data_IF_311263273335
#
_entry.id   IF_311263273335
#
_cell.length_a   1.000
_cell.length_b   1.000
_cell.length_c   1.000
_cell.angle_alpha   90.00
_cell.angle_beta   90.00
_cell.angle_gamma   90.00
#
_symmetry.space_group_name_H-M   'P 1'
#
loop_
_entity.id
_entity.type
_entity.pdbx_description
1 polymer ?
#
# COMPACT_ATOMS: atom_id res chain seq x y z
N UNK A 1 -179.48 -118.54 3.77
CA UNK A 1 -180.07 -117.19 2.60
C UNK A 1 -181.18 -117.53 2.77
N UNK A 2 -182.47 -116.85 3.26
CA UNK A 2 -183.97 -116.71 3.53
C UNK A 2 -184.19 -116.12 1.86
N UNK A 3 -185.75 -115.92 1.50
CA UNK A 3 -185.84 -115.24 0.47
C UNK A 3 -186.20 -113.74 0.27
N UNK A 4 -185.50 -113.53 1.34
CA UNK A 4 -185.65 -111.94 0.89
C UNK A 4 -184.20 -111.44 1.53
N UNK A 5 -182.94 -112.05 1.63
CA UNK A 5 -181.28 -112.08 1.33
C UNK A 5 -181.18 -112.43 -0.14
N UNK A 6 -181.98 -113.16 -0.76
CA UNK A 6 -181.94 -113.81 -1.64
C UNK A 6 -182.70 -112.75 -2.78
N UNK A 7 -183.44 -111.86 -2.60
CA UNK A 7 -183.59 -110.94 -3.14
C UNK A 7 -183.00 -109.49 -3.41
N UNK A 8 -182.14 -108.79 -2.35
CA UNK A 8 -181.16 -108.28 -2.18
C UNK A 8 -180.52 -108.43 -3.14
N UNK A 9 -179.48 -109.62 -2.86
CA UNK A 9 -178.39 -109.89 -3.40
C UNK A 9 -178.80 -109.86 -5.55
N UNK A 10 -179.97 -110.47 -5.68
CA UNK A 10 -180.55 -110.48 -6.95
C UNK A 10 -181.03 -109.00 -7.23
N UNK A 11 -181.17 -108.32 -6.19
CA UNK A 11 -181.62 -106.24 -7.23
C UNK A 11 -180.40 -106.02 -7.96
N UNK A 12 -180.94 -105.73 -8.72
CA UNK A 12 -179.98 -105.10 -10.03
C UNK A 12 -179.47 -103.57 -9.63
N UNK A 13 -179.89 -103.26 -8.28
CA UNK A 13 -178.88 -101.89 -8.01
C UNK A 13 -178.31 -102.87 -7.07
N UNK A 14 -178.32 -103.31 -6.35
CA UNK A 14 -176.98 -104.27 -5.06
C UNK A 14 -176.07 -104.51 -6.28
N UNK A 15 -176.21 -105.61 -7.62
CA UNK A 15 -175.04 -105.88 -7.87
C UNK A 15 -174.34 -104.88 -9.03
N UNK A 16 -175.20 -103.59 -9.25
CA UNK A 16 -174.31 -103.04 -9.85
C UNK A 16 -173.58 -101.69 -8.58
N UNK A 17 -174.50 -101.53 -7.30
CA UNK A 17 -173.19 -101.32 -6.49
C UNK A 17 -172.58 -101.74 -5.53
N UNK A 18 -172.60 -102.60 -5.99
CA UNK A 18 -170.99 -103.91 -5.63
C UNK A 18 -170.14 -104.09 -6.70
N UNK A 19 -170.32 -104.16 -8.37
CA UNK A 19 -169.70 -103.88 -9.19
C UNK A 19 -168.93 -102.41 -9.34
N UNK A 20 -169.32 -101.28 -8.79
CA UNK A 20 -168.59 -99.78 -8.70
C UNK A 20 -168.00 -99.89 -7.53
N UNK A 21 -168.48 -100.58 -6.59
CA UNK A 21 -167.49 -100.86 -5.48
C UNK A 21 -165.93 -101.22 -5.49
N UNK A 22 -166.44 -102.02 -6.58
CA UNK A 22 -164.91 -103.24 -7.05
C UNK A 22 -164.30 -102.13 -8.20
N UNK A 23 -164.96 -101.54 -8.77
CA UNK A 23 -164.41 -100.55 -9.92
C UNK A 23 -163.79 -99.29 -9.28
N UNK A 24 -164.70 -99.03 -8.25
CA UNK A 24 -163.50 -97.54 -7.34
C UNK A 24 -162.68 -98.39 -6.68
N UNK A 25 -162.67 -99.29 -5.84
CA UNK A 25 -161.63 -100.19 -5.24
C UNK A 25 -160.32 -100.33 -6.02
N UNK A 26 -160.45 -101.01 -7.12
CA UNK A 26 -159.75 -100.69 -8.47
C UNK A 26 -159.08 -99.85 -8.95
N UNK A 27 -159.63 -99.13 -9.14
CA UNK A 27 -159.43 -97.69 -9.56
C UNK A 27 -158.69 -96.70 -8.35
N UNK A 28 -159.02 -96.82 -7.53
CA UNK A 28 -158.55 -96.41 -6.15
C UNK A 28 -157.15 -96.72 -5.98
N UNK A 29 -156.50 -98.48 -5.99
CA UNK A 29 -155.98 -98.89 -6.05
C UNK A 29 -154.30 -98.86 -7.29
N UNK A 30 -154.88 -98.39 -8.31
CA UNK A 30 -154.52 -98.09 -9.44
C UNK A 30 -153.98 -96.50 -9.12
N UNK A 31 -154.82 -95.93 -8.85
CA UNK A 31 -154.54 -94.51 -8.76
C UNK A 31 -153.32 -94.37 -7.35
N UNK A 32 -153.72 -94.76 -6.34
CA UNK A 32 -152.13 -95.06 -4.95
C UNK A 32 -150.72 -95.56 -5.41
N UNK A 33 -150.94 -97.20 -6.84
CA UNK A 33 -150.13 -97.22 -6.91
C UNK A 33 -149.34 -96.25 -8.41
N UNK A 34 -149.89 -95.83 -9.25
CA UNK A 34 -149.37 -94.57 -9.33
C UNK A 34 -149.16 -93.42 -9.10
N UNK A 35 -149.54 -92.93 -7.80
CA UNK A 35 -148.70 -92.40 -7.21
C UNK A 35 -147.63 -92.18 -5.98
N UNK A 36 -147.82 -93.71 -6.08
CA UNK A 36 -146.48 -94.51 -5.24
C UNK A 36 -145.03 -94.33 -6.09
N UNK A 37 -145.51 -94.84 -7.71
CA UNK A 37 -144.83 -94.58 -8.57
C UNK A 37 -144.27 -92.98 -8.92
N UNK A 38 -145.08 -91.93 -9.36
CA UNK A 38 -144.94 -90.90 -9.09
C UNK A 38 -143.77 -90.37 -7.75
N UNK A 39 -143.84 -90.48 -6.77
CA UNK A 39 -143.06 -90.38 -5.93
C UNK A 39 -141.84 -90.72 -5.58
N UNK A 40 -141.57 -93.03 -5.89
CA UNK A 40 -140.17 -93.30 -5.58
C UNK A 40 -139.45 -92.66 -7.54
N UNK A 41 -140.08 -92.41 -8.58
CA UNK A 41 -139.57 -91.64 -9.86
C UNK A 41 -139.08 -90.05 -8.91
N UNK A 42 -139.56 -89.03 -8.48
CA UNK A 42 -139.66 -88.25 -7.83
C UNK A 42 -138.02 -88.31 -6.54
N UNK A 43 -138.19 -89.00 -5.84
CA UNK A 43 -136.92 -89.63 -5.02
C UNK A 43 -136.09 -90.03 -5.93
N UNK A 44 -136.16 -90.54 -6.45
CA UNK A 44 -134.65 -91.52 -7.78
C UNK A 44 -134.03 -90.24 -8.11
N UNK A 45 -135.26 -89.34 -8.72
CA UNK A 45 -134.43 -87.85 -9.59
C UNK A 45 -133.76 -86.82 -9.05
N UNK A 46 -134.52 -87.00 -7.20
CA UNK A 46 -133.71 -86.38 -6.01
C UNK A 46 -132.33 -86.67 -5.86
N UNK A 47 -132.50 -88.11 -5.64
CA UNK A 47 -131.04 -88.97 -4.91
C UNK A 47 -129.73 -88.60 -6.37
N UNK A 48 -130.68 -88.88 -7.23
CA UNK A 48 -129.55 -88.31 -8.93
C UNK A 48 -128.94 -86.98 -8.67
N UNK A 49 -129.65 -86.05 -8.62
CA UNK A 49 -129.49 -84.69 -8.61
C UNK A 49 -128.45 -84.29 -7.14
N UNK A 50 -128.62 -84.88 -6.12
CA UNK A 50 -128.02 -85.02 -4.88
C UNK A 50 -126.46 -85.42 -5.22
N UNK A 51 -126.59 -86.50 -5.77
CA UNK A 51 -125.32 -87.21 -6.12
C UNK A 51 -124.46 -86.18 -7.09
N UNK A 52 -125.02 -85.71 -8.36
CA UNK A 52 -124.54 -84.40 -9.29
C UNK A 52 -123.98 -83.40 -8.29
N UNK A 53 -124.97 -83.06 -6.95
CA UNK A 53 -124.30 -81.91 -6.47
C UNK A 53 -123.19 -82.16 -6.09
N UNK A 54 -122.92 -82.91 -5.05
CA UNK A 54 -122.08 -83.69 -4.59
C UNK A 54 -120.35 -83.61 -5.30
N UNK A 55 -120.92 -84.35 -6.59
CA UNK A 55 -119.58 -84.33 -7.39
C UNK A 55 -118.67 -82.89 -7.68
N UNK A 56 -120.32 -82.02 -7.92
CA UNK A 56 -119.60 -80.40 -8.58
C UNK A 56 -118.89 -80.03 -7.33
N UNK A 57 -119.65 -80.13 -6.47
CA UNK A 57 -118.87 -79.41 -4.83
C UNK A 57 -118.03 -79.90 -4.73
N UNK A 58 -117.27 -81.25 -5.21
CA UNK A 58 -116.48 -81.75 -4.79
C UNK A 58 -114.86 -81.24 -6.24
N UNK A 59 -115.70 -81.00 -7.41
CA UNK A 59 -115.07 -80.64 -7.97
C UNK A 59 -114.29 -79.03 -7.84
N UNK A 60 -115.47 -78.44 -7.74
CA UNK A 60 -115.39 -76.81 -7.24
C UNK A 60 -114.43 -76.56 -6.06
N UNK A 61 -114.24 -77.58 -4.96
CA UNK A 61 -113.38 -77.49 -3.38
C UNK A 61 -112.01 -77.71 -3.93
N UNK A 62 -111.89 -78.85 -4.89
CA UNK A 62 -110.58 -79.29 -4.89
C UNK A 62 -110.06 -78.39 -6.35
N UNK A 63 -110.99 -77.77 -7.45
CA UNK A 63 -110.61 -76.76 -8.03
C UNK A 63 -110.12 -75.29 -7.26
N UNK A 64 -110.64 -74.82 -6.41
CA UNK A 64 -110.37 -73.82 -5.57
C UNK A 64 -109.11 -74.04 -4.55
N UNK A 65 -108.65 -75.30 -4.07
CA UNK A 65 -107.78 -75.71 -3.91
C UNK A 65 -106.31 -75.57 -4.43
N UNK A 66 -106.57 -76.35 -5.65
CA UNK A 66 -105.38 -76.27 -6.38
C UNK A 66 -105.18 -74.53 -6.76
N UNK A 67 -106.22 -73.72 -6.92
CA UNK A 67 -105.91 -72.35 -7.24
C UNK A 67 -105.07 -71.42 -6.44
N UNK A 68 -105.73 -72.13 -5.07
CA UNK A 68 -104.87 -71.31 -3.61
C UNK A 68 -103.52 -72.08 -3.61
N UNK A 69 -103.17 -72.99 -3.95
CA UNK A 69 -101.65 -73.54 -4.02
C UNK A 69 -101.26 -72.76 -5.23
N UNK A 70 -100.99 -72.60 -6.22
CA UNK A 70 -101.11 -71.76 -7.46
C UNK A 70 -100.67 -70.31 -6.92
N UNK A 71 -101.48 -69.94 -6.42
CA UNK A 71 -101.42 -68.53 -5.98
C UNK A 71 -100.19 -68.45 -4.91
N UNK A 72 -100.55 -69.38 -3.90
CA UNK A 72 -99.63 -69.02 -3.00
C UNK A 72 -97.56 -69.39 -3.05
N UNK A 73 -97.90 -70.34 -4.24
CA UNK A 73 -96.27 -70.54 -4.98
C UNK A 73 -95.65 -69.14 -5.70
N UNK A 74 -96.74 -68.89 -6.59
CA UNK A 74 -96.58 -67.50 -7.14
C UNK A 74 -96.42 -66.21 -6.39
N UNK A 75 -96.78 -66.32 -5.23
CA UNK A 75 -96.52 -65.29 -3.99
C UNK A 75 -94.95 -65.38 -3.67
N UNK A 76 -95.15 -66.66 -2.82
CA UNK A 76 -93.54 -66.70 -2.31
C UNK A 76 -92.73 -66.87 -3.14
N UNK A 77 -92.50 -67.06 -4.68
CA UNK A 77 -91.69 -67.19 -5.72
C UNK A 77 -91.65 -65.12 -5.99
N UNK A 78 -92.31 -64.56 -5.65
CA UNK A 78 -92.52 -63.48 -5.79
C UNK A 78 -91.79 -62.16 -4.88
N UNK A 79 -92.37 -63.20 -3.73
CA UNK A 79 -91.42 -62.39 -2.37
C UNK A 79 -90.23 -63.14 -2.04
N UNK A 80 -89.56 -64.08 -2.40
CA UNK A 80 -88.33 -64.31 -2.70
C UNK A 80 -87.60 -63.30 -3.91
N UNK A 81 -88.16 -63.34 -5.06
CA UNK A 81 -87.63 -62.32 -6.02
C UNK A 81 -87.24 -60.69 -5.81
N UNK A 82 -88.28 -60.26 -4.70
CA UNK A 82 -88.49 -58.95 -4.12
C UNK A 82 -87.56 -58.94 -3.21
N UNK A 83 -86.85 -60.06 -1.98
CA UNK A 83 -85.85 -60.00 -1.00
C UNK A 83 -84.96 -60.15 -1.90
N UNK A 84 -83.97 -61.25 -2.38
CA UNK A 84 -83.16 -60.99 -3.29
C UNK A 84 -82.88 -59.37 -3.67
N UNK A 85 -83.68 -59.21 -5.01
CA UNK A 85 -83.59 -57.60 -5.34
C UNK A 85 -83.24 -56.72 -4.10
N UNK A 86 -83.74 -56.62 -3.28
CA UNK A 86 -83.63 -55.56 -2.10
C UNK A 86 -82.44 -55.55 -1.81
N UNK A 87 -81.54 -57.03 -1.62
CA UNK A 87 -80.07 -57.52 -0.78
C UNK A 87 -79.34 -57.10 -1.67
N UNK A 88 -79.11 -57.44 -3.52
CA UNK A 88 -78.63 -56.93 -4.43
C UNK A 88 -78.39 -55.63 -4.58
N UNK A 89 -79.65 -54.51 -4.46
CA UNK A 89 -79.87 -53.27 -4.42
C UNK A 89 -78.67 -52.63 -3.47
N UNK A 90 -78.80 -52.87 -2.00
CA UNK A 90 -78.75 -52.19 -1.07
C UNK A 90 -77.25 -52.57 -1.29
N UNK A 91 -76.61 -53.94 -1.68
CA UNK A 91 -75.04 -54.22 -1.84
C UNK A 91 -74.47 -53.67 -2.81
N UNK A 92 -75.06 -53.05 -3.72
CA UNK A 92 -74.51 -52.04 -4.77
C UNK A 92 -74.59 -50.98 -4.46
N UNK A 93 -75.68 -49.82 -3.96
CA UNK A 93 -75.85 -49.07 -3.37
C UNK A 93 -74.55 -49.24 -2.26
N UNK A 94 -74.37 -49.64 -1.37
CA UNK A 94 -73.09 -49.93 -0.29
C UNK A 94 -71.80 -49.94 -0.79
N UNK A 95 -71.81 -50.81 -1.93
CA UNK A 95 -70.62 -50.72 -3.02
C UNK A 95 -69.93 -49.48 -3.57
N UNK A 96 -71.32 -49.08 -4.41
CA UNK A 96 -71.30 -47.32 -4.54
C UNK A 96 -70.56 -46.43 -3.45
N UNK A 97 -71.30 -46.06 -2.79
CA UNK A 97 -70.89 -45.24 -1.56
C UNK A 97 -69.45 -45.69 -1.21
N UNK A 98 -68.93 -47.01 -0.88
CA UNK A 98 -67.79 -46.94 -0.44
C UNK A 98 -66.78 -46.64 -1.24
N UNK A 99 -67.05 -46.89 -2.79
CA UNK A 99 -66.44 -46.65 -3.88
C UNK A 99 -66.10 -44.70 -4.12
N UNK A 100 -67.23 -44.41 -3.67
CA UNK A 100 -66.90 -42.83 -4.47
C UNK A 100 -66.88 -41.91 -2.57
N UNK A 101 -66.84 -42.27 -1.13
CA UNK A 101 -65.77 -42.24 -0.74
C UNK A 101 -64.79 -42.31 -0.34
N UNK A 102 -64.05 -43.41 -1.13
CA UNK A 102 -62.44 -43.43 -1.35
C UNK A 102 -62.15 -42.61 -2.04
N UNK A 103 -62.58 -42.33 -3.65
CA UNK A 103 -62.54 -41.18 -3.98
C UNK A 103 -62.17 -39.91 -3.87
N UNK A 104 -63.52 -39.52 -2.65
CA UNK A 104 -63.48 -38.20 -2.28
C UNK A 104 -62.29 -38.33 -1.19
N UNK A 105 -62.23 -39.12 -1.20
CA UNK A 105 -60.92 -39.02 0.44
C UNK A 105 -59.57 -38.84 -0.82
N UNK A 106 -59.64 -39.59 -1.97
CA UNK A 106 -57.79 -39.82 -2.43
C UNK A 106 -57.83 -38.47 -2.69
N UNK A 107 -59.07 -37.50 -3.54
CA UNK A 107 -58.84 -36.25 -4.30
C UNK A 107 -58.51 -34.96 -3.05
N UNK A 108 -59.32 -35.27 -1.55
CA UNK A 108 -58.64 -34.61 -0.39
C UNK A 108 -57.36 -34.91 0.12
N UNK A 109 -56.79 -35.98 -0.20
CA UNK A 109 -55.68 -36.12 0.18
C UNK A 109 -54.39 -35.43 -1.01
N UNK A 110 -54.56 -35.79 -2.12
CA UNK A 110 -54.33 -35.22 -3.65
C UNK A 110 -54.04 -33.56 -3.04
N UNK A 111 -55.43 -33.11 -2.86
CA UNK A 111 -55.33 -31.44 -2.66
C UNK A 111 -54.67 -30.75 -1.84
N UNK A 112 -54.65 -32.02 -0.57
CA UNK A 112 -53.94 -31.10 0.60
C UNK A 112 -52.20 -31.24 0.39
N UNK A 113 -51.71 -32.22 -0.35
CA UNK A 113 -50.61 -32.68 -1.02
C UNK A 113 -50.11 -31.46 -1.94
N UNK A 114 -51.16 -30.71 -2.75
CA UNK A 114 -50.86 -30.03 -3.54
C UNK A 114 -50.64 -28.46 -3.27
N UNK A 115 -51.18 -28.84 -1.90
CA UNK A 115 -51.54 -27.28 -0.99
C UNK A 115 -49.92 -27.61 -0.46
N UNK A 116 -49.25 -28.21 0.24
CA UNK A 116 -48.14 -28.47 1.11
C UNK A 116 -47.04 -28.58 -0.17
N UNK A 117 -47.01 -28.94 -1.67
CA UNK A 117 -45.54 -28.20 -2.50
C UNK A 117 -46.20 -27.30 -2.92
N UNK A 118 -47.49 -26.37 -2.38
CA UNK A 118 -47.28 -25.32 -3.03
C UNK A 118 -46.70 -24.09 -2.17
N UNK A 119 -46.96 -24.51 -0.92
CA UNK A 119 -46.19 -23.71 0.45
C UNK A 119 -44.73 -23.67 0.29
N UNK A 120 -44.18 -25.12 0.23
CA UNK A 120 -42.54 -25.53 -0.21
C UNK A 120 -42.37 -24.62 -1.15
N UNK A 121 -42.99 -24.73 -2.54
CA UNK A 121 -42.66 -24.28 -3.65
C UNK A 121 -42.44 -22.14 -3.36
N UNK A 122 -43.54 -21.57 -2.80
CA UNK A 122 -43.58 -19.83 -2.00
C UNK A 122 -42.10 -19.81 -0.45
N UNK A 123 -42.03 -21.31 -0.25
CA UNK A 123 -40.97 -20.92 1.00
C UNK A 123 -39.73 -20.86 -0.17
N UNK A 124 -39.26 -21.52 -0.79
CA UNK A 124 -38.25 -21.53 -1.93
C UNK A 124 -38.22 -20.70 -2.79
N UNK A 125 -39.05 -19.71 -3.25
CA UNK A 125 -39.05 -18.73 -4.30
C UNK A 125 -39.21 -17.52 -2.81
N UNK A 126 -38.96 -17.79 -1.87
CA UNK A 126 -38.62 -16.25 -0.74
C UNK A 126 -37.27 -16.65 -0.57
N UNK A 127 -36.65 -17.92 -0.52
CA UNK A 127 -35.32 -17.98 0.25
C UNK A 127 -34.58 -17.48 -1.23
N UNK A 128 -34.89 -17.99 -2.76
CA UNK A 128 -34.34 -17.79 -4.06
C UNK A 128 -34.13 -15.79 -4.01
N UNK A 129 -35.23 -15.52 -3.50
CA UNK A 129 -35.29 -13.61 -3.64
C UNK A 129 -34.47 -13.28 -2.81
N UNK A 130 -34.49 -13.89 -1.00
CA UNK A 130 -33.44 -13.48 -0.01
C UNK A 130 -31.40 -13.85 -0.60
N UNK A 131 -31.71 -15.11 -1.47
CA UNK A 131 -30.23 -14.86 -2.57
C UNK A 131 -29.90 -13.85 -2.74
N UNK A 132 -30.74 -13.80 -3.61
CA UNK A 132 -30.67 -12.66 -4.65
C UNK A 132 -30.37 -11.11 -4.60
N UNK A 133 -31.08 -10.92 -2.97
CA UNK A 133 -30.58 -9.40 -2.29
C UNK A 133 -29.29 -9.72 -1.62
N UNK A 134 -28.69 -10.74 -0.86
CA UNK A 134 -27.90 -10.86 -0.20
C UNK A 134 -26.32 -10.53 -1.36
N UNK A 135 -27.00 -11.44 -2.43
CA UNK A 135 -25.65 -11.78 -3.20
C UNK A 135 -25.71 -10.41 -4.33
N UNK A 136 -26.52 -9.29 -4.14
CA UNK A 136 -26.62 -8.14 -4.70
C UNK A 136 -25.60 -7.29 -3.66
N UNK A 137 -25.78 -7.29 -2.36
CA UNK A 137 -25.10 -6.95 -1.22
C UNK A 137 -23.99 -7.08 -1.62
N UNK A 138 -23.21 -8.05 -1.66
CA UNK A 138 -21.94 -9.08 -1.63
C UNK A 138 -21.49 -8.36 -3.26
N UNK A 139 -21.44 -7.92 -3.97
CA UNK A 139 -21.52 -7.78 -5.39
C UNK A 139 -21.54 -6.08 -4.71
N UNK A 140 -22.24 -5.37 -4.43
CA UNK A 140 -21.79 -3.77 -3.96
C UNK A 140 -20.66 -3.74 -2.88
N UNK A 141 -20.50 -4.33 -2.00
CA UNK A 141 -19.65 -4.61 -1.38
C UNK A 141 -17.87 -4.75 -1.77
N UNK A 142 -18.09 -5.82 -2.57
CA UNK A 142 -16.74 -5.99 -4.03
C UNK A 142 -16.66 -4.85 -4.79
N UNK A 143 -17.25 -4.31 -5.62
CA UNK A 143 -17.38 -2.67 -5.92
C UNK A 143 -16.71 -1.83 -5.02
N UNK A 144 -17.25 -1.67 -4.11
CA UNK A 144 -16.45 -0.53 -2.78
C UNK A 144 -15.20 -1.11 -2.80
N UNK A 145 -14.84 -2.17 -2.77
CA UNK A 145 -13.29 -2.31 -2.03
C UNK A 145 -12.58 -2.18 -3.53
N UNK A 146 -13.12 -2.56 -4.81
CA UNK A 146 -12.55 -2.36 -5.90
C UNK A 146 -11.78 -0.93 -5.61
N UNK A 147 -12.88 0.17 -5.57
CA UNK A 147 -12.40 1.30 -5.80
C UNK A 147 -11.77 1.66 -4.99
N UNK A 148 -11.60 1.20 -3.61
CA UNK A 148 -10.72 1.11 -2.52
C UNK A 148 -9.68 0.99 -3.36
N UNK A 149 -9.36 -0.07 -3.26
CA UNK A 149 -7.91 -0.56 -4.12
C UNK A 149 -7.71 0.11 -4.80
N UNK A 150 -7.80 0.84 -5.95
CA UNK A 150 -7.83 1.98 -7.12
C UNK A 150 -7.47 3.28 -7.10
N UNK A 151 -8.01 3.44 -5.79
CA UNK A 151 -7.51 4.74 -5.06
C UNK A 151 -6.30 4.67 -4.16
N UNK A 152 -6.09 3.78 -3.45
CA UNK A 152 -4.93 3.17 -2.78
C UNK A 152 -3.71 2.70 -4.08
N UNK A 153 -3.61 2.32 -4.70
CA UNK A 153 -3.03 1.72 -5.81
C UNK A 153 -2.58 3.44 -6.89
N UNK A 154 -3.37 4.66 -6.54
CA UNK A 154 -3.11 5.47 -7.64
C UNK A 154 -2.02 6.28 -5.88
N UNK A 155 -2.59 6.19 -5.04
CA UNK A 155 -1.30 6.76 -3.90
C UNK A 155 -0.56 6.20 -3.66
N UNK A 156 -0.21 5.03 -4.36
CA UNK A 156 1.39 4.39 -3.92
C UNK A 156 2.03 4.28 -5.07
N UNK A 157 1.19 5.01 -6.64
CA UNK A 157 1.95 5.54 -7.73
C UNK A 157 2.58 6.55 -7.41
N UNK A 158 1.64 7.90 -6.55
CA UNK A 158 1.70 9.18 -6.62
C UNK A 158 3.32 9.22 -5.63
N UNK A 159 3.16 8.30 -4.27
CA UNK A 159 4.53 8.35 -3.83
C UNK A 159 5.70 7.79 -4.53
N UNK A 160 5.31 7.02 -4.80
CA UNK A 160 6.64 6.17 -5.76
C UNK A 160 7.07 7.54 -6.45
N UNK A 161 6.46 8.82 -6.85
CA UNK A 161 6.65 9.51 -7.93
C UNK A 161 7.54 10.36 -7.64
N UNK A 162 6.70 10.87 -6.02
CA UNK A 162 7.61 11.53 -5.39
C UNK A 162 9.19 11.21 -4.86
N UNK A 163 9.00 9.87 -4.56
CA UNK A 163 9.97 9.43 -4.26
C UNK A 163 11.20 9.30 -4.95
N UNK A 164 11.03 9.20 -6.49
CA UNK A 164 12.02 9.20 -7.22
C UNK A 164 12.69 11.02 -7.64
N UNK A 165 11.64 11.69 -7.57
CA UNK A 165 12.12 13.08 -7.01
C UNK A 165 13.09 13.24 -6.32
N UNK A 166 12.50 12.92 -4.97
CA UNK A 166 13.35 12.87 -3.34
C UNK A 166 14.75 12.29 -3.83
N UNK A 167 15.03 11.43 -4.51
CA UNK A 167 16.21 10.48 -4.60
C UNK A 167 17.11 11.33 -5.58
N UNK A 168 16.30 12.16 -6.47
CA UNK A 168 16.71 12.84 -7.74
C UNK A 168 17.83 14.30 -6.86
N UNK A 169 16.55 14.96 -6.49
CA UNK A 169 17.60 15.42 -5.59
C UNK A 169 18.36 15.07 -4.21
N UNK A 170 18.48 14.23 -3.68
CA UNK A 170 19.28 13.87 -2.72
C UNK A 170 20.89 13.75 -3.71
N UNK A 171 20.76 13.23 -4.70
CA UNK A 171 22.12 12.74 -5.52
C UNK A 171 22.59 14.42 -6.17
N UNK A 172 21.32 14.96 -6.61
CA UNK A 172 22.37 16.33 -7.00
C UNK A 172 22.74 17.14 -5.82
N UNK A 173 22.01 17.26 -4.67
CA UNK A 173 22.89 17.84 -3.20
C UNK A 173 23.98 17.36 -2.90
N UNK A 174 23.81 15.85 -3.26
CA UNK A 174 25.57 14.90 -2.81
C UNK A 174 26.36 15.49 -3.92
N UNK A 175 26.25 15.46 -5.04
CA UNK A 175 27.10 16.23 -6.26
C UNK A 175 27.37 17.75 -6.03
N UNK A 176 26.77 18.45 -5.30
CA UNK A 176 27.13 19.82 -5.01
C UNK A 176 27.99 19.64 -3.88
N UNK A 177 27.60 19.04 -2.57
CA UNK A 177 28.73 18.91 -1.47
C UNK A 177 29.87 18.67 -1.92
N UNK A 178 29.96 17.45 -2.83
CA UNK A 178 30.91 17.09 -3.46
C UNK A 178 32.01 17.96 -3.91
N UNK A 179 31.63 18.94 -5.21
CA UNK A 179 32.36 19.94 -5.86
C UNK A 179 32.48 20.81 -4.64
N UNK A 180 31.38 21.24 -3.53
CA UNK A 180 32.20 22.20 -2.75
C UNK A 180 33.03 21.91 -1.80
N UNK A 181 33.23 20.52 -1.91
CA UNK A 181 34.63 20.10 -0.68
C UNK A 181 35.96 20.09 -1.56
N UNK A 182 35.83 19.92 -2.84
CA UNK A 182 37.06 20.01 -3.97
C UNK A 182 37.41 21.67 -4.02
N UNK A 183 36.47 22.08 -4.16
CA UNK A 183 36.56 24.10 -4.20
C UNK A 183 37.18 24.56 -3.07
N UNK A 184 36.51 24.04 -1.55
CA UNK A 184 37.18 24.32 -0.40
C UNK A 184 39.02 23.64 -0.24
N UNK A 185 39.39 22.41 -0.96
CA UNK A 185 40.22 22.23 -0.81
C UNK A 185 41.60 22.66 -1.73
N UNK A 186 40.59 23.12 -2.87
CA UNK A 186 41.14 24.45 -3.93
C UNK A 186 41.47 25.17 -2.85
N UNK A 187 40.75 26.37 -2.12
CA UNK A 187 41.03 27.54 -1.50
C UNK A 187 41.83 27.18 -0.29
N UNK A 188 41.76 26.10 0.22
CA UNK A 188 43.03 25.68 1.02
C UNK A 188 44.62 25.92 0.84
N UNK A 189 44.78 24.90 -0.64
CA UNK A 189 45.38 25.02 -1.24
C UNK A 189 46.66 26.63 -1.78
N UNK A 190 45.16 27.15 -2.43
CA UNK A 190 45.55 28.52 -2.95
C UNK A 190 45.98 29.27 -1.65
N UNK A 191 45.44 29.17 -0.13
CA UNK A 191 45.95 29.94 0.71
C UNK A 191 47.02 29.53 0.87
N UNK A 192 47.26 28.23 1.12
CA UNK A 192 48.81 27.81 1.74
C UNK A 192 49.81 28.03 0.56
N UNK A 193 49.82 28.13 -0.43
CA UNK A 193 50.84 28.97 -1.42
C UNK A 193 50.70 30.39 -0.92
N UNK A 194 49.70 31.52 -0.46
CA UNK A 194 49.75 32.59 -0.60
C UNK A 194 50.50 32.68 0.61
N UNK A 195 50.61 31.77 1.75
CA UNK A 195 50.98 32.05 3.08
C UNK A 195 52.50 31.80 2.91
N UNK A 196 52.99 30.72 2.10
CA UNK A 196 54.52 30.58 1.62
C UNK A 196 55.42 31.52 0.84
N UNK A 197 54.11 32.05 -0.20
CA UNK A 197 55.10 33.51 -1.00
C UNK A 197 54.96 34.38 0.02
N UNK A 198 54.11 34.58 1.17
CA UNK A 198 54.05 35.96 2.24
C UNK A 198 55.65 35.59 3.25
N UNK A 199 55.87 34.57 3.46
CA UNK A 199 56.99 33.88 4.11
C UNK A 199 58.37 34.26 3.53
N UNK A 200 58.55 33.76 1.92
CA UNK A 200 59.18 34.15 0.97
C UNK A 200 59.68 35.65 1.12
N UNK A 201 58.37 36.72 0.56
CA UNK A 201 58.81 37.80 0.05
C UNK A 201 59.33 38.45 1.64
N UNK A 202 58.63 37.96 3.19
CA UNK A 202 59.48 38.17 3.99
C UNK A 202 60.93 37.92 4.29
N UNK A 203 60.99 36.98 4.11
CA UNK A 203 62.54 36.51 3.88
C UNK A 203 63.22 37.59 3.15
N UNK A 204 62.59 37.94 2.09
CA UNK A 204 63.75 38.54 0.69
C UNK A 204 63.44 40.17 1.26
N UNK A 205 62.91 40.54 2.03
CA UNK A 205 62.74 41.78 3.00
C UNK A 205 63.97 42.19 3.97
N UNK A 206 63.74 40.82 4.38
CA UNK A 206 64.88 40.77 5.84
C UNK A 206 66.52 41.04 5.27
N UNK A 207 66.55 40.27 3.93
CA UNK A 207 67.44 39.85 3.16
C UNK A 207 68.01 41.43 2.54
N UNK A 208 67.13 42.35 1.88
CA UNK A 208 67.08 43.42 1.88
C UNK A 208 67.32 44.74 2.66
N UNK A 209 66.89 44.19 3.84
CA UNK A 209 67.64 45.14 4.90
C UNK A 209 68.86 45.01 4.95
N UNK A 210 69.31 43.65 5.61
CA UNK A 210 70.94 43.50 5.67
C UNK A 210 71.94 44.08 4.89
N UNK A 211 71.33 43.58 3.37
CA UNK A 211 72.42 44.38 2.20
C UNK A 211 72.33 45.57 2.44
N UNK A 212 70.91 46.73 2.57
CA UNK A 212 70.90 48.21 3.10
C UNK A 212 71.84 48.52 3.81
N UNK A 213 71.76 47.29 5.35
CA UNK A 213 72.53 47.74 6.56
C UNK A 213 74.09 47.76 6.12
N UNK A 214 74.12 46.89 5.78
CA UNK A 214 76.15 46.76 4.80
C UNK A 214 76.31 47.91 4.22
N UNK A 215 75.45 48.05 2.90
CA UNK A 215 75.80 49.03 2.11
C UNK A 215 76.14 50.32 2.99
N UNK A 216 75.39 50.76 3.76
CA UNK A 216 75.24 52.14 4.66
C UNK A 216 76.21 51.80 5.54
N UNK A 217 76.83 50.74 6.20
CA UNK A 217 78.29 50.59 6.72
C UNK A 217 79.00 50.85 5.93
N UNK A 218 79.00 50.10 4.49
CA UNK A 218 80.56 50.17 3.53
C UNK A 218 80.66 52.25 3.06
N UNK A 219 79.29 52.53 2.76
CA UNK A 219 79.23 53.51 2.40
C UNK A 219 79.51 54.83 3.60
N UNK A 220 79.56 54.36 5.52
CA UNK A 220 79.99 55.48 6.00
C UNK A 220 81.78 55.51 6.11
N UNK A 221 82.23 53.77 5.56
CA UNK A 221 83.82 53.62 5.88
C UNK A 221 84.50 54.63 4.77
N UNK A 222 83.67 54.41 3.33
CA UNK A 222 84.21 54.85 1.99
C UNK A 222 84.22 56.62 2.70
N UNK A 223 83.27 56.66 3.04
CA UNK A 223 83.16 58.62 3.29
C UNK A 223 84.22 58.94 4.07
N UNK A 224 84.48 58.41 5.35
CA UNK A 224 85.45 58.70 6.46
C UNK A 224 86.83 58.34 5.54
N UNK A 225 87.39 57.32 4.59
CA UNK A 225 88.41 57.27 3.77
C UNK A 225 88.67 58.37 2.89
N UNK A 226 87.72 59.13 2.16
CA UNK A 226 87.63 59.99 1.40
C UNK A 226 87.89 61.25 2.20
N UNK A 227 87.20 61.68 3.40
CA UNK A 227 87.60 62.90 4.08
C UNK A 227 88.78 63.23 4.73
N UNK A 228 89.35 61.43 4.96
CA UNK A 228 90.71 61.59 5.41
C UNK A 228 91.74 61.58 4.48
N UNK A 229 91.82 60.83 3.42
CA UNK A 229 92.18 62.00 1.98
C UNK A 229 92.58 63.42 1.35
N UNK A 230 91.49 63.78 1.72
CA UNK A 230 90.76 65.09 1.49
C UNK A 230 91.77 66.39 2.25
N UNK A 231 92.02 65.61 3.67
CA UNK A 231 92.92 66.44 4.63
C UNK A 231 94.34 66.48 4.41
N UNK A 232 94.80 64.78 4.22
CA UNK A 232 95.82 65.07 3.84
C UNK A 232 96.53 65.75 2.45
N UNK A 233 95.75 66.00 1.36
CA UNK A 233 96.11 66.41 0.66
C UNK A 233 96.02 68.00 0.44
N UNK A 234 95.09 68.21 1.52
CA UNK A 234 95.73 69.74 1.70
C UNK A 234 96.42 70.00 2.70
N UNK A 235 96.88 69.25 3.91
CA UNK A 235 98.27 69.47 4.31
C UNK A 235 99.15 69.86 3.03
N UNK A 236 99.73 68.50 2.44
CA UNK A 236 100.31 68.45 1.41
C UNK A 236 100.40 69.80 0.84
N UNK A 237 99.16 69.98 0.59
CA UNK A 237 99.24 71.52 -0.58
C UNK A 237 99.75 72.99 0.35
N UNK A 238 99.14 72.56 1.63
CA UNK A 238 99.51 74.12 2.92
C UNK A 238 100.96 73.93 3.20
N UNK A 239 101.62 72.78 3.18
CA UNK A 239 103.23 72.55 3.82
C UNK A 239 103.86 73.24 2.20
N UNK A 240 103.29 72.64 1.12
CA UNK A 240 104.08 72.79 -0.43
C UNK A 240 104.27 74.48 -0.30
N UNK A 241 103.10 75.50 0.01
CA UNK A 241 102.98 77.02 -0.33
C UNK A 241 103.66 77.59 0.88
N UNK A 242 104.05 76.39 2.32
CA UNK A 242 104.78 77.16 3.33
C UNK A 242 106.11 77.35 3.14
N UNK A 243 106.62 75.71 2.90
CA UNK A 243 107.84 75.38 2.78
C UNK A 243 108.78 76.21 1.69
N UNK A 244 108.17 76.63 0.87
CA UNK A 244 108.63 77.58 -0.33
C UNK A 244 109.61 78.52 -0.24
N UNK A 245 108.73 79.65 0.55
CA UNK A 245 108.97 81.16 1.06
C UNK A 245 109.89 80.58 2.62
N UNK A 246 110.24 79.72 3.32
CA UNK A 246 110.96 79.16 4.32
C UNK A 246 111.98 78.95 3.64
N UNK A 247 112.13 78.19 2.80
CA UNK A 247 113.52 77.70 2.24
C UNK A 247 113.88 78.63 1.50
N UNK A 248 113.42 79.69 0.77
CA UNK A 248 113.90 81.03 0.69
C UNK A 248 114.46 81.63 1.13
N UNK A 249 113.95 82.13 2.27
CA UNK A 249 113.77 82.92 3.28
C UNK A 249 115.68 82.19 4.25
N UNK A 250 115.41 81.27 4.61
CA UNK A 250 116.76 80.42 5.24
C UNK A 250 117.83 80.64 4.04
N UNK A 251 117.62 80.05 2.30
CA UNK A 251 119.18 80.42 1.77
C UNK A 251 119.42 82.02 1.74
N UNK A 252 117.80 83.57 2.01
CA UNK A 252 118.70 84.44 2.05
C UNK A 252 119.94 85.08 3.49
N UNK A 253 118.86 84.20 4.38
CA UNK A 253 119.64 84.37 5.64
C UNK A 253 121.02 84.09 5.35
N UNK A 254 121.54 82.69 4.70
CA UNK A 254 122.79 82.13 4.84
C UNK A 254 123.60 82.90 3.78
N UNK A 255 123.10 83.39 2.60
CA UNK A 255 123.69 83.83 1.57
C UNK A 255 124.04 85.52 2.22
N UNK A 256 123.64 86.11 2.96
CA UNK A 256 123.78 87.19 3.87
C UNK A 256 125.36 86.86 4.51
N UNK A 257 125.70 85.46 4.81
CA UNK A 257 126.83 85.47 5.44
C UNK A 257 128.09 85.01 4.83
N UNK A 258 128.08 84.88 3.67
CA UNK A 258 129.19 84.74 2.52
C UNK A 258 129.35 83.11 2.21
N UNK A 259 128.92 82.45 2.64
CA UNK A 259 129.19 80.87 2.31
C UNK A 259 128.33 80.27 1.56
N UNK A 260 128.74 78.96 0.93
CA UNK A 260 128.17 78.77 -0.15
C UNK A 260 127.24 77.65 0.46
N UNK A 261 125.81 77.15 -0.81
CA UNK A 261 124.57 76.87 -0.10
C UNK A 261 124.27 75.82 0.61
N UNK A 262 123.54 76.12 1.81
CA UNK A 262 123.48 75.43 2.96
C UNK A 262 122.08 74.18 2.79
N UNK A 263 121.77 74.26 1.80
CA UNK A 263 119.86 73.63 1.65
C UNK A 263 120.54 71.79 1.45
N UNK A 264 121.88 71.16 1.05
CA UNK A 264 122.12 70.22 0.89
C UNK A 264 123.17 69.61 1.68
N UNK A 265 123.26 70.30 3.09
CA UNK A 265 123.71 69.84 4.13
C UNK A 265 123.15 68.79 5.15
N UNK A 266 123.63 67.78 5.52
CA UNK A 266 123.13 66.87 5.98
C UNK A 266 123.31 67.49 7.50
N UNK A 267 122.10 67.32 8.16
CA UNK A 267 121.27 66.92 9.77
C UNK A 267 121.68 66.29 10.42
N UNK A 268 122.80 65.69 11.42
CA UNK A 268 123.13 64.82 11.77
C UNK A 268 122.32 64.87 13.42
N UNK A 269 121.57 65.83 13.16
CA UNK A 269 120.74 65.62 14.86
C UNK A 269 119.06 64.87 14.20
N UNK A 270 118.87 64.96 12.84
CA UNK A 270 117.73 64.45 12.18
C UNK A 270 117.55 62.86 11.29
N UNK A 271 116.84 62.33 11.61
CA UNK A 271 117.31 61.15 10.04
C UNK A 271 115.57 61.06 9.73
N UNK A 272 115.75 60.06 8.17
CA UNK A 272 114.75 59.47 7.79
C UNK A 272 114.51 57.99 8.99
N UNK A 273 113.65 57.57 8.55
CA UNK A 273 113.14 55.88 9.05
C UNK A 273 114.27 54.71 9.07
N UNK A 274 114.77 55.00 7.55
CA UNK A 274 115.77 54.03 7.06
C UNK A 274 117.25 54.54 7.42
N UNK A 275 117.20 55.13 8.49
CA UNK A 275 118.50 55.80 9.22
C UNK A 275 119.41 57.43 8.28
N UNK A 276 119.25 57.29 7.31
CA UNK A 276 120.18 58.18 6.71
C UNK A 276 119.80 59.94 7.49
N UNK A 277 120.48 60.55 7.59
CA UNK A 277 120.69 61.63 8.17
C UNK A 277 120.22 62.99 6.78
N UNK A 278 118.70 63.42 7.25
CA UNK A 278 117.80 64.23 6.42
C UNK A 278 118.81 65.38 5.96
N UNK A 279 118.60 65.99 4.75
CA UNK A 279 119.14 67.02 4.34
C UNK A 279 118.62 68.46 5.17
N UNK A 280 118.97 69.54 4.74
CA UNK A 280 118.12 70.75 5.38
C UNK A 280 116.90 71.21 4.86
N UNK A 281 116.89 70.91 3.24
CA UNK A 281 115.95 70.73 2.40
C UNK A 281 114.36 70.07 2.43
N UNK A 282 115.43 68.37 3.11
CA UNK A 282 114.27 67.84 3.43
C UNK A 282 113.16 68.16 5.20
N UNK A 283 114.42 68.47 6.10
CA UNK A 283 113.96 68.94 7.11
C UNK A 283 112.87 70.12 7.61
N UNK A 284 113.27 70.79 6.41
CA UNK A 284 111.92 71.92 6.31
C UNK A 284 110.90 71.09 5.73
N UNK A 285 110.72 70.38 4.75
CA UNK A 285 110.06 69.75 4.72
C UNK A 285 109.06 68.79 5.45
N UNK A 286 109.74 68.20 5.93
CA UNK A 286 109.26 66.97 6.61
C UNK A 286 108.44 67.93 8.26
N UNK A 287 109.30 68.90 8.57
CA UNK A 287 108.82 69.70 9.98
C UNK A 287 107.27 70.59 9.47
N UNK A 288 107.75 71.02 7.83
CA UNK A 288 106.67 72.04 8.08
C UNK A 288 105.24 70.86 7.73
N UNK A 289 105.43 69.73 7.07
CA UNK A 289 104.36 69.09 6.47
C UNK A 289 103.63 68.28 7.53
N UNK A 290 104.59 68.21 8.60
CA UNK A 290 104.24 67.37 9.74
C UNK A 290 103.56 68.22 10.96
N UNK A 291 103.97 69.94 11.05
CA UNK A 291 102.95 70.84 11.75
C UNK A 291 101.92 71.12 10.76
N UNK A 292 101.98 70.93 9.29
CA UNK A 292 100.33 70.96 8.35
C UNK A 292 99.65 69.63 9.15
N UNK A 293 99.96 68.69 8.62
CA UNK A 293 99.31 67.41 9.54
C UNK A 293 98.90 67.40 10.58
N UNK A 294 99.50 67.40 11.69
CA UNK A 294 99.21 67.60 13.23
C UNK A 294 98.55 68.82 13.18
N UNK A 295 98.51 69.90 12.95
CA UNK A 295 97.29 71.26 13.23
C UNK A 295 95.88 70.71 12.58
N UNK A 296 96.18 69.84 11.39
CA UNK A 296 94.56 69.19 10.83
C UNK A 296 94.13 68.35 11.30
N UNK A 297 94.48 67.89 12.55
CA UNK A 297 93.88 66.54 13.76
C UNK A 297 93.93 65.08 12.36
N UNK A 298 94.99 65.03 11.45
CA UNK A 298 95.11 64.35 10.89
C UNK A 298 95.47 62.91 11.39
N UNK A 299 95.02 61.45 11.33
CA UNK A 299 95.54 60.40 12.38
C UNK A 299 96.97 60.12 12.24
N UNK A 300 97.46 59.60 13.17
CA UNK A 300 99.05 59.88 13.26
C UNK A 300 99.51 58.22 11.99
N UNK A 301 98.52 57.46 12.16
CA UNK A 301 99.26 56.28 10.85
C UNK A 301 99.06 56.78 9.36
N UNK A 302 98.20 57.92 9.29
CA UNK A 302 98.79 58.73 8.09
C UNK A 302 99.77 59.40 8.07
N UNK A 303 99.79 60.75 8.86
CA UNK A 303 101.47 61.13 9.12
C UNK A 303 102.37 60.28 9.23
N UNK A 304 102.25 59.08 9.48
CA UNK A 304 103.68 58.60 9.61
C UNK A 304 103.71 57.72 7.97
N UNK A 305 102.23 57.62 7.11
CA UNK A 305 102.95 57.16 5.85
C UNK A 305 103.46 58.43 4.76
N UNK A 306 103.17 59.47 5.10
CA UNK A 306 103.27 60.51 4.34
C UNK A 306 105.07 61.27 4.92
N UNK A 307 104.76 61.22 5.86
CA UNK A 307 106.32 62.06 6.79
C UNK A 307 107.29 60.60 7.58
N UNK A 308 108.00 60.42 6.40
CA UNK A 308 108.92 58.91 6.79
C UNK A 308 110.17 59.04 7.59
N UNK A 309 110.11 60.06 8.95
CA UNK A 309 111.26 60.46 9.67
C UNK A 309 111.19 59.82 10.89
N UNK A 310 112.47 59.50 11.55
CA UNK A 310 112.60 58.37 13.03
C UNK A 310 112.56 60.34 13.60
N UNK A 311 111.77 59.52 15.24
CA UNK A 311 111.52 60.30 16.08
C UNK A 311 111.12 61.56 16.07
N UNK A 312 109.67 61.64 15.29
CA UNK A 312 109.14 62.89 15.28
C UNK A 312 108.34 63.77 16.09
N UNK A 313 108.81 63.48 17.20
CA UNK A 313 107.81 64.70 18.73
C UNK A 313 109.70 65.33 18.55
N UNK A 314 110.42 65.22 17.84
CA UNK A 314 112.00 66.13 18.04
C UNK A 314 111.80 67.14 17.21
N UNK A 315 111.56 67.19 16.13
CA UNK A 315 111.39 67.49 15.00
C UNK A 315 110.56 69.10 14.85
N UNK A 316 109.75 69.31 16.00
CA UNK A 316 108.81 70.43 16.54
C UNK A 316 109.86 70.86 17.41
N UNK A 317 110.26 70.56 18.31
CA UNK A 317 110.97 71.01 19.20
C UNK A 317 112.05 71.11 19.73
N UNK A 318 113.32 70.73 18.84
CA UNK A 318 114.71 70.62 19.00
C UNK A 318 115.53 71.64 18.09
N UNK A 319 116.68 72.14 18.86
CA UNK A 319 117.40 73.25 18.08
C UNK A 319 118.06 72.38 16.59
N UNK A 320 118.16 72.91 15.61
CA UNK A 320 119.00 72.08 14.40
C UNK A 320 120.50 72.04 14.53
N UNK A 321 120.85 71.45 14.76
CA UNK A 321 122.55 71.24 14.55
C UNK A 321 123.19 71.01 12.74
N UNK A 322 123.74 71.84 12.25
CA UNK A 322 124.34 71.34 11.25
C UNK A 322 125.53 71.19 10.97
N UNK A 323 126.05 70.31 10.44
CA UNK A 323 127.80 69.64 10.45
C UNK A 323 128.18 70.49 9.07
N UNK A 324 129.17 71.67 9.11
CA UNK A 324 129.75 72.25 7.95
C UNK A 324 130.80 70.97 7.17
N UNK A 325 131.06 70.67 6.04
CA UNK A 325 132.02 70.16 5.78
C UNK A 325 133.21 70.71 5.69
N UNK A 326 134.10 70.67 5.98
CA UNK A 326 135.29 71.44 5.51
C UNK A 326 136.05 70.76 4.22
N UNK A 327 136.57 72.01 3.21
CA UNK A 327 137.46 71.60 2.37
C UNK A 327 138.66 70.73 2.33
N UNK A 328 138.74 69.43 1.99
CA UNK A 328 140.05 69.13 1.72
C UNK A 328 140.31 69.55 -0.14
#
# INVERSE_FOLDING_TARGET
>A
MGPEELAIITNPQFINATFQAGENWYHGMIARAREAEALAQRRNSFEAANAQFTVVNRQLLEGARQQNEKWKTFANDLVRKHDAYAVLARRLLDETKAYLNDSLNAERACKRELIAEKEKSAEKDSSISQLHTDLAGVRGSLAATQESLSYERQKVAALQAENEKLRAALSAAESDRQRLHEDNAAFLSAADHFEQKCKDLESDLERSQQALQEGEAEHLSLSHDLQNAHLVNEALSSASLSVLPLMEQTRGLWAAQNKPSMMENSLASHCRTDGQPLTVREYLWFATLMREMVARNIPDHLVSTYCPVAQRGDFLTCPVTIKEKRPD
#
